data_IF_337890918024
#
_entry.id   IF_337890918024
#
_cell.length_a   1.000
_cell.length_b   1.000
_cell.length_c   1.000
_cell.angle_alpha   90.00
_cell.angle_beta   90.00
_cell.angle_gamma   90.00
#
_symmetry.space_group_name_H-M   'P 1'
#
loop_
_entity.id
_entity.type
_entity.pdbx_description
1 polymer ?
#
# COMPACT_ATOMS: atom_id res chain seq x y z
N UNK A 1 -26.06 -16.44 -48.07
CA UNK A 1 -25.64 -16.69 -46.79
C UNK A 1 -24.20 -16.78 -46.12
N UNK A 2 -23.41 -16.65 -46.89
CA UNK A 2 -21.54 -16.33 -46.74
C UNK A 2 -21.48 -15.12 -46.14
N UNK A 3 -21.61 -14.03 -46.68
CA UNK A 3 -21.58 -12.83 -46.27
C UNK A 3 -22.32 -12.77 -44.48
N UNK A 4 -23.43 -13.76 -44.08
CA UNK A 4 -23.15 -13.41 -43.14
C UNK A 4 -22.98 -13.83 -41.45
N UNK A 5 -22.22 -14.99 -41.76
CA UNK A 5 -21.37 -15.69 -41.24
C UNK A 5 -20.27 -15.56 -40.81
N UNK A 6 -19.54 -14.17 -41.82
CA UNK A 6 -18.44 -13.60 -41.85
C UNK A 6 -18.37 -12.63 -41.25
N UNK A 7 -19.62 -11.67 -40.71
CA UNK A 7 -19.91 -11.08 -40.09
C UNK A 7 -19.90 -10.92 -38.52
N UNK A 8 -20.59 -12.46 -38.22
CA UNK A 8 -21.09 -12.83 -36.83
C UNK A 8 -19.53 -13.11 -35.95
N UNK A 9 -18.64 -13.73 -36.96
CA UNK A 9 -17.42 -14.23 -36.63
C UNK A 9 -16.72 -13.38 -36.02
N UNK A 10 -16.36 -12.27 -37.29
CA UNK A 10 -15.36 -10.98 -36.63
C UNK A 10 -16.25 -10.74 -35.48
N UNK A 11 -17.47 -9.81 -35.39
CA UNK A 11 -17.98 -9.12 -34.16
C UNK A 11 -17.58 -10.48 -32.99
N UNK A 12 -17.19 -11.47 -32.89
CA UNK A 12 -17.13 -12.69 -31.49
C UNK A 12 -15.64 -12.49 -31.33
N UNK A 13 -14.60 -12.44 -32.40
CA UNK A 13 -13.45 -12.32 -32.16
C UNK A 13 -12.99 -10.90 -31.45
N UNK A 14 -13.80 -9.52 -31.98
CA UNK A 14 -13.50 -8.32 -31.10
C UNK A 14 -14.11 -8.44 -29.86
N UNK A 15 -15.00 -8.75 -29.75
CA UNK A 15 -16.00 -9.40 -28.03
C UNK A 15 -14.46 -10.25 -27.33
N UNK A 16 -14.43 -10.77 -27.71
CA UNK A 16 -13.59 -11.64 -26.82
C UNK A 16 -12.23 -10.99 -26.41
N UNK A 17 -11.43 -10.51 -27.52
CA UNK A 17 -10.18 -9.90 -27.21
C UNK A 17 -10.07 -8.65 -26.16
N UNK A 18 -11.48 -7.82 -26.26
CA UNK A 18 -11.79 -6.83 -25.77
C UNK A 18 -11.92 -7.56 -23.80
N UNK A 19 -12.71 -8.63 -23.93
CA UNK A 19 -12.93 -9.07 -22.54
C UNK A 19 -11.67 -9.29 -22.10
N UNK A 20 -10.41 -10.44 -22.70
CA UNK A 20 -8.94 -10.34 -22.98
C UNK A 20 -8.05 -9.26 -21.76
N UNK A 21 -8.43 -8.28 -22.34
CA UNK A 21 -7.94 -6.67 -22.04
C UNK A 21 -8.39 -6.35 -20.54
N UNK A 22 -9.63 -6.60 -20.42
CA UNK A 22 -10.67 -6.11 -19.23
C UNK A 22 -10.20 -7.67 -18.26
N UNK A 23 -10.05 -8.66 -18.44
CA UNK A 23 -9.65 -9.93 -17.57
C UNK A 23 -8.22 -9.51 -17.60
N UNK A 24 -7.03 -9.55 -17.94
CA UNK A 24 -5.78 -9.03 -17.74
C UNK A 24 -5.53 -7.45 -16.90
N UNK A 25 -6.59 -7.00 -17.12
CA UNK A 25 -6.31 -5.50 -15.96
C UNK A 25 -6.98 -6.05 -14.81
N UNK A 26 -8.02 -6.92 -14.51
CA UNK A 26 -8.68 -6.96 -13.54
C UNK A 26 -8.70 -8.35 -13.11
N UNK A 27 -7.70 -9.75 -13.50
CA UNK A 27 -7.33 -11.00 -13.06
C UNK A 27 -5.85 -11.22 -12.42
N UNK A 28 -5.18 -10.06 -12.02
CA UNK A 28 -4.24 -10.51 -11.09
C UNK A 28 -5.02 -9.93 -9.52
N UNK A 29 -5.30 -11.31 -8.69
CA UNK A 29 -5.82 -10.83 -7.70
C UNK A 29 -4.59 -10.30 -6.91
N UNK A 30 -4.47 -8.77 -6.90
CA UNK A 30 -3.82 -7.99 -6.06
C UNK A 30 -3.83 -8.67 -4.41
N UNK A 31 -3.09 -9.03 -3.49
CA UNK A 31 -3.32 -9.24 -2.39
C UNK A 31 -4.33 -7.77 -1.83
N UNK A 32 -5.11 -8.33 -1.64
CA UNK A 32 -5.74 -6.65 -0.81
C UNK A 32 -5.15 -7.17 0.82
N UNK A 33 -5.22 -6.13 1.24
CA UNK A 33 -4.55 -6.00 2.99
C UNK A 33 -5.30 -4.46 3.72
N UNK A 34 -5.83 -5.53 5.18
CA UNK A 34 -5.56 -4.21 5.98
C UNK A 34 -4.38 -3.63 6.79
N UNK A 35 -4.19 -2.19 6.40
CA UNK A 35 -3.22 -1.01 6.70
C UNK A 35 -3.18 -0.32 8.23
N UNK A 36 -1.91 -0.36 8.74
CA UNK A 36 -2.08 0.52 9.90
C UNK A 36 -1.06 1.36 9.27
N UNK A 37 -1.94 2.77 9.39
CA UNK A 37 -1.22 4.08 9.04
C UNK A 37 -0.81 5.03 10.27
N UNK A 38 0.46 4.85 10.02
CA UNK A 38 1.20 5.95 11.57
C UNK A 38 1.92 6.99 10.26
N UNK A 39 1.28 8.62 10.88
CA UNK A 39 1.28 9.55 10.25
C UNK A 39 1.33 10.82 11.28
N UNK A 40 1.78 11.71 11.53
CA UNK A 40 1.87 12.89 12.82
C UNK A 40 0.82 13.65 11.92
N UNK A 41 1.26 14.11 10.64
CA UNK A 41 0.14 15.12 9.65
C UNK A 41 -0.88 14.95 9.33
N UNK A 42 -1.86 15.45 9.90
CA UNK A 42 -3.17 15.07 9.64
C UNK A 42 -4.03 15.25 8.20
N UNK A 43 -3.53 16.34 6.86
CA UNK A 43 -3.51 16.46 5.61
C UNK A 43 -2.77 15.71 4.92
N UNK A 44 -1.84 14.73 5.55
CA UNK A 44 -1.22 13.42 4.78
C UNK A 44 -1.12 12.78 5.57
N UNK A 45 -1.67 12.08 6.72
CA UNK A 45 -2.34 10.92 6.83
C UNK A 45 -3.56 10.89 5.98
N UNK A 46 -4.69 11.29 5.52
CA UNK A 46 -5.69 11.70 5.09
C UNK A 46 -5.44 11.50 3.94
N UNK A 47 -4.55 11.77 3.07
CA UNK A 47 -4.56 12.01 1.39
C UNK A 47 -3.81 10.36 1.36
N UNK A 48 -2.73 9.59 1.96
CA UNK A 48 -2.18 8.51 2.34
C UNK A 48 -3.41 7.45 2.63
N UNK A 49 -4.26 7.90 3.63
CA UNK A 49 -5.71 6.67 3.65
C UNK A 49 -6.32 6.22 2.82
N UNK A 50 -6.65 7.62 1.84
CA UNK A 50 -7.26 7.64 0.74
C UNK A 50 -6.45 6.67 -0.80
N UNK A 51 -5.38 7.17 -1.34
CA UNK A 51 -4.64 6.54 -1.81
C UNK A 51 -4.76 4.48 -1.90
N UNK A 52 -4.85 4.53 -0.23
CA UNK A 52 -4.89 3.27 0.31
C UNK A 52 -6.20 2.34 -0.08
N UNK A 53 -6.98 3.11 0.26
CA UNK A 53 -8.45 2.72 -0.47
C UNK A 53 -8.68 2.71 -1.98
N UNK A 54 -8.27 3.96 -2.38
CA UNK A 54 -8.04 3.79 -4.04
C UNK A 54 -7.45 2.77 -4.18
N UNK A 55 -6.39 2.06 -3.89
CA UNK A 55 -5.94 0.85 -4.37
C UNK A 55 -6.48 -0.47 -4.21
N UNK A 56 -7.97 -0.35 -2.92
CA UNK A 56 -8.16 -1.46 -2.94
C UNK A 56 -8.16 -1.68 -1.50
N UNK A 57 -7.01 -1.53 -0.94
CA UNK A 57 -7.01 -2.09 0.27
C UNK A 57 -7.63 -1.11 1.33
N UNK A 58 -7.69 -1.41 2.53
CA UNK A 58 -7.90 -0.89 3.60
C UNK A 58 -7.33 -0.08 4.70
N UNK A 59 -8.17 0.77 5.75
CA UNK A 59 -7.24 1.26 6.57
C UNK A 59 -7.91 0.71 7.67
N UNK A 60 -7.01 -0.46 8.69
CA UNK A 60 -7.20 -0.74 9.69
C UNK A 60 -6.94 0.09 10.77
N UNK A 61 -6.54 0.60 10.81
CA UNK A 61 -6.01 1.86 12.44
C UNK A 61 -5.13 2.92 11.78
N UNK A 62 -5.46 4.34 12.43
CA UNK A 62 -4.64 5.01 12.28
C UNK A 62 -3.76 5.29 13.65
N UNK A 63 -2.69 6.24 13.66
CA UNK A 63 -1.82 6.84 14.79
C UNK A 63 -1.25 8.06 13.99
N UNK A 64 -1.57 9.03 14.73
CA UNK A 64 -0.70 10.14 14.85
C UNK A 64 0.46 10.50 15.65
N UNK A 65 0.52 9.87 16.77
CA UNK A 65 1.99 10.00 17.52
C UNK A 65 2.78 8.76 18.33
N UNK A 66 3.32 8.70 18.79
CA UNK A 66 4.37 7.37 19.48
C UNK A 66 3.31 6.44 20.22
N UNK A 67 2.77 7.17 20.89
CA UNK A 67 2.10 6.23 22.10
C UNK A 67 0.88 5.79 21.70
N UNK A 68 0.17 6.14 20.58
CA UNK A 68 -1.14 5.60 20.24
C UNK A 68 -0.38 4.28 18.88
N UNK A 69 0.60 4.76 18.27
CA UNK A 69 1.30 3.77 17.42
C UNK A 69 1.72 2.50 18.20
N UNK A 70 2.55 2.58 19.16
CA UNK A 70 2.68 1.64 20.09
C UNK A 70 1.82 0.86 20.72
N UNK A 71 1.06 1.03 20.78
CA UNK A 71 -0.61 0.50 21.44
C UNK A 71 -1.29 -0.26 20.16
N UNK A 72 -1.30 0.73 19.11
CA UNK A 72 -1.84 0.29 18.17
C UNK A 72 -0.61 -1.14 17.09
N UNK A 73 0.53 -0.83 17.21
CA UNK A 73 1.34 -1.83 16.90
C UNK A 73 0.81 -3.46 17.70
N UNK A 74 0.94 -2.89 18.62
CA UNK A 74 0.72 -4.08 19.69
C UNK A 74 -0.39 -4.81 19.84
N UNK A 75 -1.76 -4.08 19.51
CA UNK A 75 -3.03 -4.77 19.90
C UNK A 75 -4.15 -4.37 18.67
N UNK A 76 -3.79 -3.88 17.40
CA UNK A 76 -4.68 -3.87 16.12
C UNK A 76 -4.39 -5.42 15.50
N UNK A 77 -5.26 -5.22 14.89
CA UNK A 77 -5.58 -6.58 13.72
C UNK A 77 -4.98 -5.67 12.20
N UNK A 78 -3.79 -6.28 11.57
CA UNK A 78 -3.93 -5.49 10.41
C UNK A 78 -2.75 -6.60 9.94
N UNK A 79 -2.50 -6.03 8.46
CA UNK A 79 -1.53 -7.43 7.72
C UNK A 79 -0.33 -6.68 6.77
N UNK A 80 -0.30 -5.44 6.85
CA UNK A 80 0.60 -4.31 6.70
C UNK A 80 0.80 -2.69 7.10
N UNK A 81 1.45 -2.74 7.03
CA UNK A 81 1.68 -1.15 7.94
C UNK A 81 2.68 0.21 6.92
N UNK A 82 2.19 1.27 6.99
CA UNK A 82 3.11 2.65 6.74
C UNK A 82 3.59 3.43 7.55
N UNK A 83 4.57 3.48 7.81
CA UNK A 83 5.51 4.29 8.80
C UNK A 83 6.02 5.20 8.83
N UNK A 84 5.58 6.53 9.11
CA UNK A 84 6.32 7.78 8.94
C UNK A 84 7.75 7.47 9.80
N UNK A 85 8.76 7.90 9.29
CA UNK A 85 10.44 7.76 9.97
C UNK A 85 10.08 8.82 11.02
N UNK A 86 10.06 9.72 11.20
CA UNK A 86 9.69 10.99 11.64
C UNK A 86 8.59 11.15 12.58
N UNK A 87 8.02 10.82 13.43
CA UNK A 87 6.58 11.23 14.31
C UNK A 87 6.62 11.97 15.41
N UNK A 88 6.23 13.24 14.99
CA UNK A 88 6.77 14.35 15.51
C UNK A 88 7.95 14.54 16.66
N UNK A 89 8.89 14.26 16.00
CA UNK A 89 9.99 14.23 16.50
C UNK A 89 10.56 13.34 17.37
N UNK A 90 9.80 12.20 17.85
CA UNK A 90 9.61 10.87 17.93
C UNK A 90 10.44 9.46 17.03
N UNK A 91 11.25 9.13 17.12
CA UNK A 91 11.78 7.74 16.16
C UNK A 91 10.52 6.65 16.64
N UNK A 92 10.64 6.23 15.11
CA UNK A 92 10.04 5.19 15.27
C UNK A 92 10.24 3.94 15.19
N UNK A 93 11.76 3.97 15.43
CA UNK A 93 12.08 2.21 15.48
C UNK A 93 11.53 1.55 16.75
N UNK A 94 10.78 1.78 17.85
CA UNK A 94 10.53 0.62 18.65
C UNK A 94 8.81 -0.02 17.63
N UNK A 95 8.19 0.99 16.78
CA UNK A 95 7.05 0.76 16.72
C UNK A 95 7.41 -0.45 15.57
N UNK A 96 8.35 0.04 14.70
CA UNK A 96 9.31 -1.05 13.38
C UNK A 96 9.30 -2.37 14.10
N UNK A 97 10.14 -2.17 15.25
CA UNK A 97 10.44 -3.47 15.93
C UNK A 97 9.46 -4.21 16.29
N UNK A 98 8.00 -3.75 16.73
CA UNK A 98 6.88 -4.67 17.24
C UNK A 98 6.05 -5.45 16.11
N UNK A 99 6.04 -4.32 15.23
CA UNK A 99 5.61 -4.88 13.89
C UNK A 99 6.27 -6.08 12.95
N UNK A 100 7.59 -5.89 12.64
CA UNK A 100 8.63 -6.85 12.37
C UNK A 100 8.40 -8.05 13.39
N UNK A 101 8.36 -8.01 14.57
CA UNK A 101 8.33 -9.17 15.67
C UNK A 101 7.09 -10.18 15.52
N UNK A 102 5.75 -9.58 14.62
CA UNK A 102 4.67 -9.68 14.48
C UNK A 102 5.10 -10.59 13.05
N UNK A 103 5.96 -10.42 12.95
CA UNK A 103 5.79 -10.58 10.50
C UNK A 103 4.95 -9.83 9.92
N UNK A 104 4.70 -8.74 10.54
CA UNK A 104 3.84 -8.08 9.41
C UNK A 104 4.93 -7.02 8.89
N UNK A 105 4.55 -7.22 7.08
CA UNK A 105 5.56 -6.36 6.40
C UNK A 105 5.08 -5.16 6.60
N UNK A 106 5.99 -3.94 6.29
CA UNK A 106 5.59 -2.58 6.35
C UNK A 106 6.81 -1.69 5.47
N UNK A 107 6.39 -0.68 5.21
CA UNK A 107 7.30 0.76 4.31
C UNK A 107 7.29 1.54 5.39
N UNK A 108 8.47 2.36 5.11
CA UNK A 108 8.50 3.98 5.64
C UNK A 108 7.98 4.99 4.30
N UNK A 109 7.62 5.70 4.99
CA UNK A 109 7.46 6.96 4.31
C UNK A 109 8.68 8.33 5.15
N UNK A 110 9.25 9.54 4.39
CA UNK A 110 10.03 10.35 5.14
C UNK A 110 9.92 11.67 4.18
N UNK A 111 9.94 12.62 5.29
CA UNK A 111 9.72 14.08 4.29
C UNK A 111 11.18 14.23 3.88
N UNK A 112 12.59 13.25 4.07
CA UNK A 112 13.81 14.01 4.65
C UNK A 112 14.68 13.10 3.78
N UNK A 113 14.17 11.97 3.11
CA UNK A 113 14.96 11.06 2.38
C UNK A 113 15.40 10.10 3.22
N UNK A 114 16.40 9.18 2.84
CA UNK A 114 17.10 8.59 3.69
C UNK A 114 17.20 8.10 5.41
N UNK A 115 17.13 9.68 5.60
CA UNK A 115 17.85 10.65 6.98
C UNK A 115 16.59 9.79 8.29
N UNK A 116 17.45 9.05 8.97
CA UNK A 116 16.72 8.63 10.40
C UNK A 116 15.93 7.32 10.01
N UNK A 117 16.79 6.43 8.99
CA UNK A 117 15.67 5.39 8.98
C UNK A 117 16.36 4.35 9.14
N UNK A 118 16.06 3.38 10.54
CA UNK A 118 16.45 2.62 11.22
C UNK A 118 17.28 1.69 10.53
N UNK A 119 18.72 1.48 11.62
CA UNK A 119 19.78 0.38 10.59
C UNK A 119 19.33 -0.78 10.32
N UNK A 120 18.46 -1.29 11.67
CA UNK A 120 17.90 -2.69 11.91
C UNK A 120 17.15 -2.51 10.27
N UNK A 121 16.39 -2.01 9.75
CA UNK A 121 15.22 -1.76 8.42
C UNK A 121 16.19 -1.22 7.38
N UNK A 122 16.90 -0.91 7.44
CA UNK A 122 17.54 -0.28 5.85
C UNK A 122 17.55 -0.92 4.74
N UNK A 123 17.15 -2.03 5.05
CA UNK A 123 16.47 -2.82 3.46
C UNK A 123 15.35 -2.64 3.00
N UNK A 124 14.26 -2.26 4.00
CA UNK A 124 12.95 -1.67 3.77
C UNK A 124 12.68 -0.35 2.95
N UNK A 125 11.48 -0.55 2.30
CA UNK A 125 11.10 0.09 0.99
C UNK A 125 11.26 2.07 1.74
N UNK A 126 11.81 2.75 1.64
CA UNK A 126 10.69 4.26 1.76
C UNK A 126 10.55 4.71 0.97
N UNK A 127 9.59 5.97 0.73
CA UNK A 127 8.97 6.32 0.38
C UNK A 127 8.90 7.89 0.83
N UNK A 128 9.67 8.51 -0.07
CA UNK A 128 9.63 10.22 -0.06
C UNK A 128 8.81 10.88 -0.19
N UNK A 129 7.89 11.17 1.06
CA UNK A 129 6.74 12.47 0.57
C UNK A 129 7.45 13.55 -0.25
N UNK A 130 5.83 14.53 -1.43
CA UNK A 130 5.13 13.78 -1.36
C UNK A 130 5.35 12.47 -2.45
N UNK A 131 4.24 11.40 -2.47
CA UNK A 131 4.53 10.31 -3.47
C UNK A 131 3.51 10.08 -4.31
N UNK A 132 3.24 9.44 -5.50
CA UNK A 132 2.63 9.27 -6.33
C UNK A 132 1.63 7.90 -6.11
N UNK A 133 0.37 8.05 -6.01
CA UNK A 133 -0.72 6.47 -5.43
C UNK A 133 -0.13 5.16 -6.49
N UNK A 134 0.78 5.50 -7.46
CA UNK A 134 1.22 4.33 -8.30
C UNK A 134 2.83 4.17 -7.48
N UNK A 135 3.76 4.69 -6.97
CA UNK A 135 4.71 4.73 -6.55
C UNK A 135 4.22 3.72 -4.95
N UNK A 136 3.07 4.04 -4.48
CA UNK A 136 2.72 3.30 -3.11
C UNK A 136 2.06 2.14 -3.21
N UNK A 137 1.20 2.14 -4.37
CA UNK A 137 1.29 0.38 -5.04
C UNK A 137 2.04 -0.46 -5.37
N UNK A 138 2.84 0.18 -5.86
CA UNK A 138 4.38 -0.17 -6.09
C UNK A 138 4.86 -1.53 -4.94
N UNK A 139 4.97 -0.19 -4.20
CA UNK A 139 5.92 -0.51 -2.82
C UNK A 139 5.04 -1.61 -1.99
N UNK A 140 3.80 -1.54 -1.50
CA UNK A 140 3.04 -2.46 -0.97
C UNK A 140 2.66 -3.71 -2.18
N UNK A 141 3.10 -3.54 -3.00
CA UNK A 141 3.37 -5.07 -3.74
C UNK A 141 4.39 -5.87 -4.05
N UNK A 142 5.38 -4.77 -4.02
CA UNK A 142 7.24 -5.31 -3.75
C UNK A 142 7.13 -6.34 -2.48
N UNK A 143 6.63 -5.03 -1.30
CA UNK A 143 6.86 -5.78 0.55
C UNK A 143 5.84 -6.70 0.41
N UNK A 144 4.97 -7.55 -0.13
CA UNK A 144 4.17 -8.67 0.04
C UNK A 144 4.66 -9.92 -0.85
N UNK A 145 5.23 -9.47 -1.61
CA UNK A 145 5.97 -10.55 -2.18
C UNK A 145 6.77 -11.55 -1.55
#
# INVERSE_FOLDING_TARGET
>A
LNTLRDRAGKHRARQDSFRRIEEHTLTKPKRLVSVLLVEDETLIRMMIAEMVEELGHSVAGEASNITDALRLAQTATFEFAILDINLGGSKIDPVAEIISGRGVPFIFSSGYGLAGVPKSFSDRTVLQKPFLIERLGEAIEAALR
#
